data_IF_988016547906
#
_entry.id   IF_988016547906
#
_cell.length_a   1.000
_cell.length_b   1.000
_cell.length_c   1.000
_cell.angle_alpha   90.00
_cell.angle_beta   90.00
_cell.angle_gamma   90.00
#
_symmetry.space_group_name_H-M   'P 1'
#
loop_
_entity.id
_entity.type
_entity.pdbx_description
1 polymer ?
#
# COMPACT_ATOMS: atom_id res chain seq x y z
N UNK A 1 40.03 -6.03 51.91
CA UNK A 1 39.31 -6.95 51.85
C UNK A 1 37.70 -5.82 51.96
N UNK A 2 36.78 -6.23 51.06
CA UNK A 2 35.78 -7.16 51.38
C UNK A 2 34.80 -6.53 52.86
N UNK A 3 33.66 -5.90 52.96
CA UNK A 3 32.23 -6.31 52.17
C UNK A 3 32.21 -5.09 52.34
N UNK A 4 30.85 -4.25 51.54
CA UNK A 4 28.89 -4.55 51.08
C UNK A 4 28.38 -4.56 52.29
N UNK A 5 27.51 -3.55 51.92
CA UNK A 5 25.77 -4.41 52.41
C UNK A 5 25.10 -3.33 51.93
N UNK A 6 23.85 -3.29 51.10
CA UNK A 6 23.17 -2.27 50.58
C UNK A 6 22.10 -1.88 51.27
N UNK A 7 21.84 -0.32 50.94
CA UNK A 7 20.15 -0.23 50.97
C UNK A 7 19.45 -0.39 50.09
N UNK A 8 18.45 -1.23 49.98
CA UNK A 8 16.97 -1.59 49.91
C UNK A 8 16.54 -0.57 48.25
N UNK A 9 16.29 -1.67 47.50
CA UNK A 9 15.34 -1.85 46.95
C UNK A 9 14.59 -0.42 47.09
N UNK A 10 14.16 0.45 46.06
CA UNK A 10 12.94 1.08 45.40
C UNK A 10 12.17 0.40 44.05
N UNK A 11 11.28 0.15 44.18
CA UNK A 11 10.73 -0.18 43.25
C UNK A 11 10.39 0.22 41.94
N UNK A 12 10.17 -0.53 41.12
CA UNK A 12 9.77 -0.06 39.63
C UNK A 12 8.59 0.75 39.44
N UNK A 13 8.52 1.84 39.02
CA UNK A 13 7.25 2.55 37.98
C UNK A 13 7.71 2.92 36.81
N UNK A 14 9.02 2.61 35.68
CA UNK A 14 8.39 2.46 34.53
C UNK A 14 6.95 1.91 33.92
N UNK A 15 5.94 2.97 34.09
CA UNK A 15 4.78 2.77 33.52
C UNK A 15 4.85 3.21 32.13
N UNK A 16 5.22 2.14 31.45
CA UNK A 16 4.98 2.62 30.00
C UNK A 16 3.42 3.23 29.73
N UNK A 17 4.14 4.70 29.53
CA UNK A 17 2.82 5.61 28.62
C UNK A 17 3.33 4.71 27.01
N UNK A 18 3.20 4.05 26.84
CA UNK A 18 2.73 3.30 25.34
C UNK A 18 0.88 3.60 25.35
N UNK A 19 0.73 4.65 25.24
CA UNK A 19 -0.50 5.32 25.05
C UNK A 19 -0.61 5.18 23.46
N UNK A 20 -1.38 3.67 22.98
CA UNK A 20 -1.47 3.20 21.87
C UNK A 20 -2.50 4.57 21.59
N UNK A 21 -2.16 5.08 20.40
CA UNK A 21 -3.39 5.87 19.38
C UNK A 21 -4.20 5.27 19.49
N UNK A 22 -5.39 4.57 20.35
CA UNK A 22 -6.41 4.35 19.57
C UNK A 22 -7.05 4.99 18.36
N UNK A 23 -6.81 3.90 17.12
CA UNK A 23 -7.25 4.30 16.07
C UNK A 23 -8.37 4.91 16.18
N UNK A 24 -8.50 6.26 16.04
CA UNK A 24 -10.29 6.37 16.42
C UNK A 24 -10.77 6.20 14.49
N UNK A 25 -11.44 5.09 15.00
CA UNK A 25 -12.20 4.30 13.99
C UNK A 25 -13.15 5.18 13.35
N UNK A 26 -12.57 5.53 12.41
CA UNK A 26 -13.42 6.50 11.29
C UNK A 26 -14.52 6.25 10.98
N UNK A 27 -15.78 6.94 11.45
CA UNK A 27 -16.98 6.33 11.50
C UNK A 27 -17.07 5.69 9.62
N UNK A 28 -17.09 4.84 9.35
CA UNK A 28 -17.38 3.63 7.91
C UNK A 28 -15.92 4.09 6.90
N UNK A 29 -14.60 3.13 7.51
CA UNK A 29 -13.74 2.90 7.54
C UNK A 29 -14.12 1.70 6.41
N UNK A 30 -13.34 1.59 5.19
CA UNK A 30 -13.17 0.47 4.37
C UNK A 30 -12.78 -0.52 4.84
N UNK A 31 -13.30 -1.42 4.59
CA UNK A 31 -13.28 -3.40 5.17
C UNK A 31 -11.46 -3.44 4.74
N UNK A 32 -11.13 -4.29 5.61
CA UNK A 32 -9.52 -3.85 5.51
C UNK A 32 -9.29 -4.96 3.83
N UNK A 33 -9.77 -5.79 3.21
CA UNK A 33 -9.80 -6.04 2.15
C UNK A 33 -9.59 -5.09 1.02
N UNK A 34 -10.38 -3.88 1.25
CA UNK A 34 -10.54 -3.01 0.23
C UNK A 34 -8.95 -1.97 0.42
N UNK A 35 -7.88 -1.71 1.40
CA UNK A 35 -6.93 -1.52 1.43
C UNK A 35 -6.12 -2.00 0.96
N UNK A 36 -5.97 -3.30 1.21
CA UNK A 36 -4.93 -4.37 0.92
C UNK A 36 -4.88 -4.58 -0.68
N UNK A 37 -6.12 -4.71 -1.65
CA UNK A 37 -6.86 -4.41 -2.93
C UNK A 37 -5.89 -3.47 -3.23
N UNK A 38 -6.44 -2.11 -2.94
CA UNK A 38 -5.66 -0.69 -3.72
C UNK A 38 -4.60 -1.17 -3.20
N UNK A 39 -3.62 -1.14 -2.35
CA UNK A 39 -2.21 -1.47 -1.95
C UNK A 39 -1.37 -2.30 -2.75
N UNK A 40 -2.22 -3.49 -2.76
CA UNK A 40 -1.94 -4.21 -4.06
C UNK A 40 -1.75 -4.05 -5.50
N UNK A 41 -2.87 -3.55 -6.30
CA UNK A 41 -2.36 -2.77 -7.95
C UNK A 41 -1.38 -2.04 -7.34
N UNK A 42 -1.42 -0.95 -6.63
CA UNK A 42 -0.37 0.31 -6.53
C UNK A 42 1.01 -0.30 -6.18
N UNK A 43 1.14 -1.07 -5.64
CA UNK A 43 2.65 -2.14 -5.58
C UNK A 43 2.59 -2.67 -6.79
N UNK A 44 1.91 -3.36 -7.65
CA UNK A 44 2.30 -4.05 -8.30
C UNK A 44 2.48 -2.72 -10.29
N UNK A 45 1.80 -1.90 -10.24
CA UNK A 45 2.25 -0.82 -10.93
C UNK A 45 2.92 0.01 -10.62
N UNK A 46 3.93 -0.26 -9.63
CA UNK A 46 4.88 0.53 -9.05
C UNK A 46 6.31 -0.58 -9.52
N UNK A 47 5.69 -1.70 -9.09
CA UNK A 47 7.01 -2.59 -9.25
C UNK A 47 7.41 -3.67 -10.45
N UNK A 48 6.46 -3.67 -10.96
CA UNK A 48 6.08 -4.20 -12.60
C UNK A 48 6.08 -3.28 -14.01
N UNK A 49 5.68 -2.00 -13.35
CA UNK A 49 5.61 -0.55 -14.69
C UNK A 49 4.28 -0.77 -15.16
N UNK A 50 3.29 -1.17 -14.64
CA UNK A 50 2.29 -1.39 -15.30
C UNK A 50 1.48 0.10 -15.36
N UNK A 51 0.57 0.18 -16.03
CA UNK A 51 -0.63 1.53 -15.70
C UNK A 51 -1.96 0.89 -15.29
N UNK A 52 -2.45 1.84 -14.46
CA UNK A 52 -3.64 1.54 -13.53
C UNK A 52 -4.46 2.10 -14.98
N UNK A 53 -5.59 0.83 -15.20
CA UNK A 53 -7.02 1.04 -15.85
C UNK A 53 -7.94 1.54 -14.44
N UNK A 54 -8.02 3.17 -14.79
CA UNK A 54 -8.61 3.83 -13.56
C UNK A 54 -9.93 3.61 -13.86
N UNK A 55 -10.68 2.97 -14.67
CA UNK A 55 -12.30 2.60 -14.47
C UNK A 55 -12.59 1.38 -14.27
N UNK A 56 -11.57 0.48 -14.28
CA UNK A 56 -11.86 -1.09 -14.17
C UNK A 56 -11.54 -0.79 -12.15
N UNK A 57 -10.41 -0.23 -12.32
CA UNK A 57 -10.09 -0.30 -10.58
C UNK A 57 -10.77 0.78 -9.53
N UNK A 58 -11.67 1.72 -10.27
CA UNK A 58 -12.79 2.21 -9.27
C UNK A 58 -14.01 1.52 -9.34
N UNK A 59 -14.00 0.43 -10.52
CA UNK A 59 -15.19 -0.38 -10.50
C UNK A 59 -15.42 -1.37 -9.43
N UNK A 60 -13.81 -1.96 -9.20
CA UNK A 60 -13.61 -2.98 -7.97
C UNK A 60 -13.55 -2.44 -6.92
N UNK A 61 -13.29 -0.90 -6.41
CA UNK A 61 -13.10 -0.48 -5.11
C UNK A 61 -14.90 0.35 -4.88
N UNK A 62 -15.29 0.07 -5.87
CA UNK A 62 -16.93 0.82 -5.59
C UNK A 62 -17.83 -0.14 -5.13
N UNK A 63 -17.24 -1.88 -5.27
CA UNK A 63 -17.81 -2.96 -4.79
C UNK A 63 -17.85 -2.76 -3.22
N UNK A 64 -16.68 -2.10 -2.62
CA UNK A 64 -16.74 -1.78 -1.00
C UNK A 64 -16.48 -0.49 -0.65
N UNK A 65 -17.85 0.04 -1.11
CA UNK A 65 -18.02 1.98 -1.04
C UNK A 65 -16.87 2.49 -0.97
N UNK A 66 -15.40 2.22 -1.86
CA UNK A 66 -14.50 3.14 -1.56
C UNK A 66 -14.70 3.83 -2.73
N UNK A 67 -13.86 5.17 -3.01
CA UNK A 67 -13.53 5.96 -4.14
C UNK A 67 -11.62 5.32 -4.10
N UNK A 68 -10.95 5.90 -5.57
CA UNK A 68 -9.91 5.85 -5.46
C UNK A 68 -9.15 6.74 -4.82
N UNK A 69 -10.17 8.05 -4.44
CA UNK A 69 -9.63 9.07 -3.60
C UNK A 69 -9.33 8.89 -2.12
N UNK A 70 -10.23 8.18 -1.66
CA UNK A 70 -10.03 7.93 -0.61
C UNK A 70 -8.92 6.54 -0.18
N UNK A 71 -8.54 6.40 -1.09
CA UNK A 71 -7.27 5.33 -0.69
C UNK A 71 -5.37 5.75 -1.51
N UNK A 72 -5.92 6.54 -1.98
CA UNK A 72 -4.62 7.15 -2.78
C UNK A 72 -3.32 7.38 -2.13
N UNK A 73 -2.50 7.12 -2.26
CA UNK A 73 -1.23 6.77 -1.35
C UNK A 73 -0.36 8.08 -2.15
N UNK A 74 -0.34 8.91 -0.62
CA UNK A 74 -0.65 9.00 0.23
C UNK A 74 -1.76 10.34 1.25
N UNK A 75 -2.33 10.56 -0.21
CA UNK A 75 -3.46 11.16 -0.08
C UNK A 75 -5.18 10.45 0.58
N UNK A 76 -5.62 11.10 0.72
CA UNK A 76 -7.35 10.95 1.43
C UNK A 76 -7.52 10.42 2.75
N UNK A 77 -8.36 9.92 3.47
CA UNK A 77 -8.69 9.54 4.60
C UNK A 77 -8.01 8.50 4.80
N UNK A 78 -7.64 7.40 4.29
CA UNK A 78 -7.28 6.14 4.05
C UNK A 78 -5.71 6.22 3.80
N UNK A 79 -5.34 6.68 2.97
CA UNK A 79 -3.98 6.71 2.38
C UNK A 79 -2.53 6.39 2.88
N UNK A 80 -2.43 6.93 4.16
CA UNK A 80 -1.88 6.33 5.11
C UNK A 80 -1.67 5.02 5.41
N UNK A 81 -2.76 4.41 5.44
CA UNK A 81 -2.62 2.69 6.06
C UNK A 81 -2.28 2.35 4.74
N UNK A 82 -2.75 2.78 3.32
CA UNK A 82 -2.52 1.95 1.91
C UNK A 82 -1.45 1.99 1.79
N UNK A 83 -0.39 3.73 2.17
CA UNK A 83 0.97 3.67 1.91
C UNK A 83 1.78 2.32 2.96
N UNK A 84 0.90 1.91 4.07
CA UNK A 84 1.78 0.97 4.84
C UNK A 84 2.12 -0.19 4.24
N UNK A 85 0.93 -0.52 3.87
CA UNK A 85 0.68 -1.78 3.29
C UNK A 85 1.33 -2.00 1.35
N UNK A 86 1.16 -1.21 1.23
CA UNK A 86 1.61 -0.66 0.04
C UNK A 86 3.78 -0.89 -0.13
N UNK A 87 4.17 -0.60 0.90
CA UNK A 87 5.31 -0.43 0.78
C UNK A 87 5.94 -1.99 1.40
N UNK A 88 5.08 -3.02 1.92
CA UNK A 88 5.17 -4.22 2.85
C UNK A 88 4.97 -5.04 1.31
N UNK A 89 4.22 -4.70 0.69
CA UNK A 89 3.76 -5.52 -0.41
C UNK A 89 4.87 -5.08 -1.79
N UNK A 90 5.42 -4.36 -1.99
CA UNK A 90 6.21 -3.77 -2.83
C UNK A 90 7.33 -4.52 -2.79
N UNK A 91 7.99 -4.47 -1.32
CA UNK A 91 9.27 -5.11 -0.30
C UNK A 91 9.13 -6.68 -0.83
N UNK A 92 7.82 -7.23 -0.91
CA UNK A 92 7.86 -8.68 -1.08
C UNK A 92 7.77 -9.01 -2.30
N UNK A 93 7.42 -8.27 -2.95
CA UNK A 93 7.02 -8.12 -4.72
C UNK A 93 8.41 -8.20 -5.30
N UNK A 94 9.38 -7.07 -4.77
CA UNK A 94 11.12 -6.55 -5.57
C UNK A 94 11.43 -7.83 -5.00
N UNK A 95 11.58 -8.91 -3.99
CA UNK A 95 12.01 -10.15 -3.71
C UNK A 95 11.67 -11.19 -4.36
N UNK A 96 10.78 -11.24 -5.31
CA UNK A 96 10.31 -12.02 -6.11
C UNK A 96 9.54 -12.00 -7.95
N UNK A 97 10.17 -10.39 -7.88
CA UNK A 97 9.64 -9.59 -9.19
C UNK A 97 9.08 -10.46 -9.85
N UNK A 98 9.77 -11.03 -10.95
CA UNK A 98 9.41 -12.33 -12.25
C UNK A 98 7.88 -12.80 -11.95
N UNK A 99 8.28 -13.51 -10.44
CA UNK A 99 6.99 -14.64 -10.16
C UNK A 99 5.48 -13.19 -9.67
N UNK A 100 6.29 -12.44 -9.28
CA UNK A 100 4.91 -11.76 -9.04
C UNK A 100 4.44 -10.94 -9.99
N UNK A 101 4.93 -10.32 -10.64
CA UNK A 101 4.28 -9.67 -11.93
C UNK A 101 3.66 -10.26 -12.86
N UNK A 102 4.31 -11.48 -13.02
CA UNK A 102 3.34 -13.10 -13.68
C UNK A 102 2.25 -13.02 -13.41
N UNK A 103 1.95 -13.37 -11.82
CA UNK A 103 0.79 -13.66 -10.77
C UNK A 103 -0.44 -12.59 -11.12
N UNK A 104 -0.04 -11.34 -10.84
CA UNK A 104 -0.56 -10.46 -10.78
C UNK A 104 -1.11 -9.58 -12.04
N UNK A 105 -0.59 -10.22 -12.96
CA UNK A 105 -0.97 -10.06 -13.92
C UNK A 105 -2.11 -10.80 -14.78
N UNK A 106 -1.94 -12.34 -14.31
CA UNK A 106 -2.74 -12.99 -14.79
C UNK A 106 -4.38 -13.03 -14.20
N UNK A 107 -3.79 -12.12 -12.66
CA UNK A 107 -5.36 -11.81 -11.93
C UNK A 107 -5.86 -10.48 -12.71
N UNK A 108 -4.76 -9.74 -12.87
CA UNK A 108 -5.74 -8.11 -13.02
C UNK A 108 -4.95 -7.54 -14.29
N UNK A 109 -4.20 -8.12 -15.06
CA UNK A 109 -4.05 -7.84 -16.55
C UNK A 109 -5.00 -7.64 -17.76
N UNK A 110 -4.92 -7.51 -18.82
CA UNK A 110 -6.17 -6.96 -19.56
C UNK A 110 -6.54 -8.58 -19.63
N UNK A 111 -6.45 -9.52 -19.26
CA UNK A 111 -7.11 -10.84 -19.37
C UNK A 111 -7.21 -11.04 -18.31
N UNK A 112 -6.98 -10.59 -16.78
CA UNK A 112 -6.81 -10.93 -15.83
C UNK A 112 -8.39 -12.01 -14.88
N UNK A 113 -8.07 -13.00 -14.31
CA UNK A 113 -9.04 -13.90 -13.51
C UNK A 113 -9.66 -13.03 -12.55
N UNK A 114 -9.39 -12.42 -12.01
CA UNK A 114 -10.30 -11.38 -11.00
C UNK A 114 -10.96 -10.09 -11.17
N UNK A 115 -10.26 -9.35 -11.75
CA UNK A 115 -10.50 -8.48 -12.70
C UNK A 115 -10.12 -8.10 -13.83
N UNK A 116 -10.58 -8.34 -14.94
CA UNK A 116 -9.56 -7.50 -16.14
C UNK A 116 -9.44 -5.93 -16.38
N UNK A 117 -7.92 -5.91 -17.17
CA UNK A 117 -7.94 -4.77 -17.62
C UNK A 117 -7.85 -3.32 -16.09
N UNK A 118 -7.22 -3.66 -15.15
CA UNK A 118 -6.80 -3.49 -13.90
C UNK A 118 -5.37 -2.81 -14.38
N UNK A 119 -4.24 -3.64 -14.84
CA UNK A 119 -3.08 -3.47 -14.93
C UNK A 119 -2.79 -3.43 -16.56
N UNK A 120 -2.61 -2.57 -16.59
CA UNK A 120 -2.22 -2.02 -18.29
C UNK A 120 -0.66 -2.42 -18.67
N UNK A 121 -0.43 -2.48 -19.91
CA UNK A 121 1.48 -2.34 -20.58
C UNK A 121 1.40 -1.29 -20.21
N UNK A 122 2.41 -0.98 -19.41
CA UNK A 122 3.31 0.55 -20.10
C UNK A 122 3.19 1.07 -21.25
N UNK A 123 2.58 2.48 -21.10
CA UNK A 123 2.55 3.17 -22.43
C UNK A 123 3.93 3.34 -23.31
N UNK A 124 4.15 2.76 -24.51
CA UNK A 124 4.99 3.64 -25.23
C UNK A 124 5.63 4.61 -25.10
N UNK A 125 7.00 4.58 -24.62
CA UNK A 125 7.44 5.33 -24.72
C UNK A 125 7.39 6.99 -25.63
N UNK A 126 6.54 7.87 -25.60
CA UNK A 126 6.73 9.02 -26.67
C UNK A 126 8.11 9.60 -26.61
N UNK A 127 8.79 9.38 -27.96
CA UNK A 127 9.69 10.10 -27.88
C UNK A 127 9.80 11.94 -27.12
N UNK A 128 10.77 12.49 -26.39
CA UNK A 128 10.47 13.70 -26.16
C UNK A 128 10.17 14.50 -27.55
N UNK A 129 9.17 15.36 -27.57
CA UNK A 129 8.86 16.39 -28.76
C UNK A 129 10.41 17.34 -28.80
N UNK A 130 10.60 17.53 -30.48
CA UNK A 130 11.52 18.12 -30.19
C UNK A 130 11.58 19.44 -29.31
N UNK A 131 12.36 20.61 -29.11
CA UNK A 131 12.35 21.93 -28.41
C UNK A 131 12.41 22.87 -29.21
N UNK A 132 10.70 23.44 -29.17
CA UNK A 132 10.67 24.52 -30.12
C UNK A 132 11.70 26.08 -29.95
N UNK A 133 12.33 26.12 -30.80
CA UNK A 133 13.13 27.40 -31.08
C UNK A 133 12.61 28.49 -31.18
N UNK A 134 13.08 28.82 -29.90
CA UNK A 134 12.43 30.81 -30.18
C UNK A 134 12.21 31.31 -31.36
#
# INVERSE_FOLDING_TARGET
>A
MRLSRLPALTGALLALACGGAAAQGIRNAPPPRALETAAYIFAAANVCGYRIGTEAFEALLARYQVTIDDVRPPRGPFGAKVQTIFTLMSNQMMQNRDAACLAVAGEYGPEGKVVPGILLPAAPVEAPAPPKQP
#
